data_IF_221306459493
#
_entry.id   IF_221306459493
#
_cell.length_a   1.000
_cell.length_b   1.000
_cell.length_c   1.000
_cell.angle_alpha   90.00
_cell.angle_beta   90.00
_cell.angle_gamma   90.00
#
_symmetry.space_group_name_H-M   'P 1'
#
loop_
_entity.id
_entity.type
_entity.pdbx_description
1 polymer ?
#
# COMPACT_ATOMS: atom_id res chain seq x y z
N UNK A 1 10.82 -14.94 -11.34
CA UNK A 1 11.05 -14.14 -12.70
C UNK A 1 10.32 -12.99 -13.16
N UNK A 2 10.78 -11.96 -13.43
CA UNK A 2 10.17 -10.70 -13.63
C UNK A 2 9.19 -11.16 -14.63
N UNK A 3 8.05 -10.53 -13.88
CA UNK A 3 6.42 -10.68 -14.80
C UNK A 3 6.57 -8.87 -15.76
N UNK A 4 6.06 -8.94 -16.86
CA UNK A 4 5.83 -7.97 -17.44
C UNK A 4 4.24 -7.67 -17.69
N UNK A 5 3.89 -6.18 -17.29
CA UNK A 5 2.33 -5.82 -17.64
C UNK A 5 2.32 -4.62 -18.38
N UNK A 6 1.10 -4.50 -19.10
CA UNK A 6 1.23 -3.82 -19.38
C UNK A 6 0.13 -2.22 -19.17
N UNK A 7 -0.23 -2.74 -17.90
CA UNK A 7 -1.82 -1.64 -17.04
C UNK A 7 -1.02 -1.62 -15.61
N UNK A 8 -0.53 -0.85 -15.12
CA UNK A 8 -0.17 -0.30 -13.79
C UNK A 8 -1.12 -0.94 -12.62
N UNK A 9 -2.59 -0.84 -12.95
CA UNK A 9 -3.47 -1.68 -12.18
C UNK A 9 -3.33 -3.03 -12.16
N UNK A 10 -2.91 -3.80 -13.14
CA UNK A 10 -2.18 -5.12 -13.29
C UNK A 10 -0.93 -5.44 -12.39
N UNK A 11 -0.47 -4.71 -12.36
CA UNK A 11 1.32 -4.76 -11.66
C UNK A 11 0.62 -4.52 -9.96
N UNK A 12 -0.67 -3.63 -10.04
CA UNK A 12 -0.81 -3.62 -7.98
C UNK A 12 -1.65 -4.71 -8.10
N UNK A 13 -2.51 -5.26 -8.72
CA UNK A 13 -3.32 -6.29 -8.50
C UNK A 13 -2.09 -7.40 -8.22
N UNK A 14 -1.43 -8.05 -8.93
CA UNK A 14 -0.11 -8.96 -9.19
C UNK A 14 0.45 -8.95 -7.81
N UNK A 15 0.86 -7.63 -7.56
CA UNK A 15 1.39 -7.13 -5.58
C UNK A 15 0.51 -7.98 -4.65
N UNK A 16 -0.80 -7.09 -4.73
CA UNK A 16 -1.58 -8.10 -4.03
C UNK A 16 -1.70 -8.95 -3.89
N UNK A 17 -2.05 -9.97 -4.54
CA UNK A 17 -2.43 -11.37 -4.56
C UNK A 17 -0.92 -11.78 -4.26
N UNK A 18 -0.01 -11.48 -4.62
CA UNK A 18 1.66 -11.76 -3.82
C UNK A 18 1.51 -11.90 -2.26
N UNK A 19 1.11 -10.70 -1.99
CA UNK A 19 1.35 -11.00 -0.29
C UNK A 19 0.21 -11.08 0.15
N UNK A 20 -1.03 -11.42 -0.17
CA UNK A 20 -1.93 -12.60 0.40
C UNK A 20 -1.57 -13.71 0.51
N UNK A 21 -1.11 -14.45 -0.85
CA UNK A 21 -0.54 -15.40 -1.00
C UNK A 21 0.26 -16.15 0.09
N UNK A 22 1.46 -15.10 0.20
CA UNK A 22 2.39 -14.92 1.62
C UNK A 22 1.97 -15.08 2.70
N UNK A 23 1.06 -14.59 3.29
CA UNK A 23 0.70 -13.93 3.96
C UNK A 23 -0.07 -15.69 4.76
N UNK A 24 -1.09 -15.75 3.47
CA UNK A 24 -1.38 -16.92 4.31
C UNK A 24 -0.32 -18.35 3.54
N UNK A 25 0.45 -18.73 3.49
CA UNK A 25 1.88 -19.53 3.44
C UNK A 25 2.22 -19.14 4.73
N UNK A 26 2.50 -18.29 5.46
CA UNK A 26 2.98 -17.76 6.83
C UNK A 26 1.85 -17.86 7.82
N UNK A 27 1.04 -18.03 7.51
CA UNK A 27 -0.24 -18.29 8.86
C UNK A 27 -0.40 -16.72 9.59
N UNK A 28 -0.52 -15.77 8.23
CA UNK A 28 -0.32 -14.60 9.36
C UNK A 28 -1.44 -13.69 8.65
N UNK A 29 -1.96 -12.34 9.48
CA UNK A 29 -2.69 -11.52 8.45
C UNK A 29 -1.98 -10.51 7.99
N UNK A 30 -1.97 -9.95 7.00
CA UNK A 30 -1.62 -8.86 5.99
C UNK A 30 -1.77 -7.67 6.99
N UNK A 31 -0.85 -6.27 7.27
CA UNK A 31 -1.41 -5.21 7.50
C UNK A 31 -1.84 -4.63 6.11
N UNK A 32 -3.02 -3.62 6.29
CA UNK A 32 -3.19 -2.75 5.51
C UNK A 32 -3.19 -1.42 5.76
N UNK A 33 -2.20 -0.82 5.12
CA UNK A 33 -2.23 0.56 4.98
C UNK A 33 -3.11 1.41 3.84
N UNK A 34 -4.03 2.14 4.50
CA UNK A 34 -4.96 2.54 3.38
C UNK A 34 -4.97 4.16 3.52
N UNK A 35 -5.42 4.58 2.20
CA UNK A 35 -4.67 6.01 2.17
C UNK A 35 -5.96 7.20 2.77
N UNK A 36 -5.16 8.33 3.39
CA UNK A 36 -6.07 9.28 3.56
C UNK A 36 -5.93 10.30 2.75
N UNK A 37 -6.89 10.64 2.08
CA UNK A 37 -7.69 11.63 1.19
C UNK A 37 -7.96 13.23 1.78
N UNK A 38 -7.31 13.85 1.42
CA UNK A 38 -7.80 15.09 1.77
C UNK A 38 -8.24 16.05 0.35
N UNK A 39 -9.44 16.67 0.70
CA UNK A 39 -9.99 17.64 -0.40
C UNK A 39 -9.75 19.52 0.46
N UNK A 40 -9.14 20.37 -0.29
CA UNK A 40 -8.82 21.51 0.08
C UNK A 40 -8.35 21.54 1.77
N UNK A 41 -7.56 20.48 2.06
CA UNK A 41 -7.00 20.87 3.50
C UNK A 41 -8.07 19.87 4.11
N UNK A 42 -8.97 19.16 3.99
CA UNK A 42 -10.11 18.47 4.77
C UNK A 42 -10.30 17.21 4.89
N UNK A 43 -9.83 16.14 5.32
CA UNK A 43 -10.60 14.97 5.27
C UNK A 43 -11.53 14.70 4.62
N UNK A 44 -11.68 13.44 3.86
CA UNK A 44 -12.85 12.88 3.26
C UNK A 44 -13.64 12.02 3.82
N UNK A 45 -14.74 12.65 4.64
CA UNK A 45 -15.25 11.73 5.80
C UNK A 45 -16.93 11.49 4.92
N UNK A 46 -17.14 11.44 3.95
CA UNK A 46 -18.42 11.26 3.02
C UNK A 46 -18.03 9.76 2.82
N UNK A 47 -18.16 8.76 3.40
CA UNK A 47 -18.07 7.13 3.22
C UNK A 47 -18.22 6.27 1.73
N UNK A 48 -19.13 6.89 1.09
CA UNK A 48 -19.37 6.51 -0.53
C UNK A 48 -18.68 6.89 -1.40
N UNK A 49 -18.18 8.47 -1.33
CA UNK A 49 -17.14 9.04 -1.71
C UNK A 49 -15.41 8.21 -1.42
N UNK A 50 -15.52 8.11 -0.01
CA UNK A 50 -13.71 7.45 0.25
C UNK A 50 -13.59 6.28 -0.80
N UNK A 51 -14.94 5.50 -0.51
CA UNK A 51 -14.38 4.09 -1.33
C UNK A 51 -14.41 4.44 -2.74
N UNK A 52 -14.81 5.16 -3.07
CA UNK A 52 -14.93 5.57 -5.06
C UNK A 52 -13.50 5.98 -5.14
N UNK A 53 -12.96 6.92 -4.14
CA UNK A 53 -11.36 7.55 -4.31
C UNK A 53 -10.48 6.63 -4.06
N UNK A 54 -10.53 5.35 -3.01
CA UNK A 54 -9.86 3.94 -2.72
C UNK A 54 -9.39 3.19 -3.67
N UNK A 55 -10.72 3.27 -4.98
CA UNK A 55 -11.22 2.09 -5.30
C UNK A 55 -10.36 3.03 -7.24
N UNK A 56 -9.75 4.19 -7.28
CA UNK A 56 -9.69 4.82 -8.32
C UNK A 56 -8.33 4.19 -8.95
N UNK A 57 -8.36 3.74 -10.34
CA UNK A 57 -7.08 3.50 -11.08
C UNK A 57 -5.88 3.65 -10.36
N UNK A 58 -4.78 3.52 -10.11
CA UNK A 58 -3.50 4.13 -9.70
C UNK A 58 -2.93 5.29 -11.07
N UNK A 59 -3.00 5.11 -12.33
CA UNK A 59 -2.69 6.63 -13.46
C UNK A 59 -3.45 7.51 -12.90
N UNK A 60 -4.96 7.87 -11.87
CA UNK A 60 -5.21 8.89 -11.27
C UNK A 60 -5.07 9.21 -10.00
N UNK A 61 -3.99 8.59 -9.52
CA UNK A 61 -3.28 8.84 -8.12
C UNK A 61 -1.88 8.91 -7.80
N UNK A 62 -1.05 9.19 -8.93
CA UNK A 62 0.20 9.46 -8.86
C UNK A 62 1.16 7.99 -8.67
N UNK A 63 0.46 6.90 -9.42
CA UNK A 63 0.97 5.82 -9.63
C UNK A 63 0.89 5.07 -7.77
N UNK A 64 0.18 5.36 -6.66
CA UNK A 64 -0.18 5.39 -5.06
C UNK A 64 -1.32 4.83 -5.16
N UNK A 65 -1.60 2.85 -4.99
CA UNK A 65 -2.81 2.46 -4.61
C UNK A 65 -3.63 3.43 -3.74
N UNK A 66 -4.78 3.03 -3.52
CA UNK A 66 -5.75 3.26 -2.44
C UNK A 66 -5.42 2.89 -0.90
N UNK A 67 -4.82 1.37 -1.15
CA UNK A 67 -4.00 0.77 -0.19
C UNK A 67 -3.29 0.01 -0.42
N UNK A 68 -2.32 -0.40 0.30
CA UNK A 68 -1.13 -1.16 0.15
C UNK A 68 -0.79 -2.25 1.33
N UNK A 69 -1.04 -3.80 1.25
CA UNK A 69 -0.79 -4.98 1.68
C UNK A 69 0.24 -5.24 2.31
N UNK A 70 0.27 -5.39 3.58
CA UNK A 70 1.92 -5.63 4.04
C UNK A 70 2.14 -6.69 4.55
N UNK A 71 3.24 -7.47 4.14
CA UNK A 71 3.42 -9.13 5.27
C UNK A 71 4.85 -8.92 5.59
N UNK A 72 5.73 -9.03 6.51
CA UNK A 72 6.86 -8.87 7.03
C UNK A 72 7.58 -9.86 6.30
N UNK A 73 8.81 -9.58 5.72
CA UNK A 73 9.75 -10.71 4.66
C UNK A 73 9.57 -10.34 3.64
N UNK A 74 8.41 -9.37 3.04
CA UNK A 74 8.53 -9.23 1.47
C UNK A 74 9.17 -8.44 1.23
N UNK A 75 9.93 -8.93 -0.17
CA UNK A 75 10.63 -7.47 -1.17
C UNK A 75 10.36 -6.56 -1.44
N UNK A 76 10.63 -5.29 -0.69
CA UNK A 76 10.10 -3.44 -1.37
C UNK A 76 11.23 -3.16 -2.32
N UNK A 77 10.90 -2.27 -2.79
CA UNK A 77 11.41 -1.58 -3.87
C UNK A 77 11.10 0.42 -3.18
N UNK A 78 11.86 0.71 -3.13
CA UNK A 78 12.08 2.18 -2.76
C UNK A 78 11.48 2.69 -4.39
N UNK A 79 10.54 3.79 -4.12
CA UNK A 79 10.08 4.69 -5.54
C UNK A 79 10.24 6.15 -5.72
N UNK A 80 11.14 6.61 -4.05
CA UNK A 80 12.04 7.71 -4.38
C UNK A 80 13.07 7.87 -3.78
N UNK A 81 14.01 9.05 -4.22
CA UNK A 81 14.87 9.27 -3.44
C UNK A 81 14.92 9.87 -1.73
N UNK A 82 15.59 9.00 -0.97
CA UNK A 82 15.64 9.39 0.30
C UNK A 82 17.08 9.76 0.60
N UNK A 83 18.12 9.34 0.80
CA UNK A 83 19.11 9.67 0.84
C UNK A 83 20.21 8.63 0.19
N UNK A 84 20.45 9.80 -1.37
CA UNK A 84 21.22 8.71 -2.14
C UNK A 84 22.34 8.34 -1.86
N UNK A 85 23.46 9.22 -0.96
CA UNK A 85 24.83 9.53 -0.19
C UNK A 85 24.86 7.82 0.44
N UNK A 86 23.49 7.50 1.33
CA UNK A 86 23.23 6.25 2.10
C UNK A 86 22.92 5.05 0.79
N UNK A 87 22.75 5.19 -0.03
CA UNK A 87 21.86 4.02 -1.58
C UNK A 87 21.19 3.84 -1.12
N UNK A 88 20.04 4.60 -0.59
CA UNK A 88 18.84 5.23 -0.39
C UNK A 88 18.00 5.39 -1.42
N UNK A 89 18.17 5.29 -2.64
CA UNK A 89 17.81 5.80 -4.13
C UNK A 89 16.53 4.92 -4.32
N UNK A 90 15.58 5.46 -5.77
CA UNK A 90 14.77 4.85 -6.13
C UNK A 90 15.46 3.53 -7.19
N UNK A 91 14.48 2.56 -6.68
CA UNK A 91 14.94 1.21 -7.21
C UNK A 91 15.78 0.28 -6.24
N UNK A 92 16.13 1.05 -5.12
CA UNK A 92 16.73 -0.10 -4.02
C UNK A 92 15.88 -1.11 -3.84
N UNK A 93 16.22 -2.35 -3.34
CA UNK A 93 15.67 -3.37 -3.14
C UNK A 93 15.62 -3.36 -1.20
N UNK A 94 14.71 -3.70 -0.93
CA UNK A 94 14.72 -4.14 0.62
C UNK A 94 13.34 -4.81 1.14
N UNK A 95 13.50 -5.12 2.25
CA UNK A 95 12.64 -6.28 2.75
C UNK A 95 12.11 -5.95 4.23
N UNK A 96 10.55 -6.07 3.85
CA UNK A 96 9.57 -4.95 4.78
C UNK A 96 10.12 -5.79 6.39
N UNK A 97 9.95 -5.49 6.82
CA UNK A 97 10.33 -5.74 8.84
C UNK A 97 8.67 -5.72 9.17
N UNK A 98 8.84 -4.62 9.66
CA UNK A 98 7.64 -4.37 10.52
C UNK A 98 7.22 -2.86 10.30
N UNK A 99 5.55 -2.50 10.13
CA UNK A 99 4.76 -1.22 10.78
C UNK A 99 5.62 -0.83 11.93
N UNK A 100 5.74 0.63 12.52
CA UNK A 100 5.80 1.24 13.40
C UNK A 100 5.02 2.23 13.84
N UNK A 101 4.15 2.65 14.54
CA UNK A 101 3.14 3.47 14.56
C UNK A 101 4.20 4.67 15.55
N UNK A 102 3.62 6.09 15.40
CA UNK A 102 3.76 6.62 16.39
C UNK A 102 2.91 6.23 18.08
N UNK A 103 3.45 6.81 19.05
CA UNK A 103 2.67 6.46 20.26
C UNK A 103 1.20 7.75 20.37
N UNK A 104 1.31 8.29 19.44
CA UNK A 104 0.41 9.33 19.00
C UNK A 104 -0.93 8.93 17.68
N UNK A 105 -0.33 7.96 17.14
CA UNK A 105 -1.06 7.90 15.75
C UNK A 105 -2.36 6.46 16.60
N UNK A 106 -3.77 6.98 16.56
CA UNK A 106 -4.70 5.74 17.29
C UNK A 106 -5.14 5.23 16.33
N UNK A 107 -5.16 3.97 16.08
CA UNK A 107 -5.68 2.66 15.63
C UNK A 107 -6.96 3.27 15.02
N UNK A 108 -6.97 3.28 13.77
CA UNK A 108 -8.41 3.75 13.36
C UNK A 108 -8.72 2.45 12.87
N UNK A 109 -10.06 1.76 13.51
CA UNK A 109 -10.41 0.56 13.01
C UNK A 109 -11.41 1.07 12.27
N UNK A 110 -10.65 0.03 10.77
CA UNK A 110 -11.22 -0.30 9.49
C UNK A 110 -12.24 -1.09 9.91
N UNK A 111 -13.89 -0.87 9.86
CA UNK A 111 -14.94 -1.49 10.30
C UNK A 111 -15.89 -2.16 9.01
N UNK A 112 -14.88 -1.95 7.84
CA UNK A 112 -15.65 -2.56 6.55
C UNK A 112 -15.08 -3.93 6.60
N UNK A 113 -16.42 -5.28 7.01
CA UNK A 113 -16.25 -5.95 6.41
C UNK A 113 -15.89 -6.59 5.19
N UNK A 114 -16.24 -5.92 4.57
CA UNK A 114 -16.47 -5.83 2.65
C UNK A 114 -15.07 -5.64 2.27
N UNK A 115 -14.03 -5.10 2.84
CA UNK A 115 -12.90 -4.77 1.76
C UNK A 115 -12.29 -6.16 1.48
N UNK A 116 -11.74 -6.20 -0.21
CA UNK A 116 -11.47 -7.45 -0.54
C UNK A 116 -9.91 -7.70 -0.09
#
# INVERSE_FOLDING_TARGET
APILVFRNTLRTQINNGAVLNKAMEMGLRPMLCVAQDYFQGKIIDDLPLRKTILELPDNKTEHLPGYLPLVPGMPVLLTENVATELGLSNGTRGIFHQLVYEESSADIQFQDKNFP
#
